data_IF_966445509011
#
_entry.id   IF_966445509011
#
_cell.length_a   1.000
_cell.length_b   1.000
_cell.length_c   1.000
_cell.angle_alpha   90.00
_cell.angle_beta   90.00
_cell.angle_gamma   90.00
#
_symmetry.space_group_name_H-M   'P 1'
#
loop_
_entity.id
_entity.type
_entity.pdbx_description
1 polymer ?
#
# COMPACT_ATOMS: atom_id res chain seq x y z
N UNK A 1 -15.84 -3.66 20.41
CA UNK A 1 -14.83 -4.55 20.96
C UNK A 1 -14.36 -6.10 20.45
N UNK A 2 -15.49 -6.56 21.17
CA UNK A 2 -15.24 -8.29 20.75
C UNK A 2 -15.83 -9.01 19.03
N UNK A 3 -16.14 -8.16 18.19
CA UNK A 3 -16.76 -8.18 16.92
C UNK A 3 -15.53 -7.72 16.32
N UNK A 4 -15.05 -6.70 16.77
CA UNK A 4 -13.55 -6.06 16.11
C UNK A 4 -12.25 -6.81 15.97
N UNK A 5 -12.07 -7.65 17.79
CA UNK A 5 -10.88 -8.26 17.58
C UNK A 5 -11.48 -9.28 16.77
N UNK A 6 -12.63 -10.29 16.63
CA UNK A 6 -12.93 -11.11 16.05
C UNK A 6 -12.28 -11.00 14.64
N UNK A 7 -12.66 -9.66 14.02
CA UNK A 7 -12.72 -9.60 12.77
C UNK A 7 -11.63 -9.32 12.20
N UNK A 8 -10.35 -8.70 13.27
CA UNK A 8 -9.44 -8.72 13.09
C UNK A 8 -8.21 -9.87 12.91
N UNK A 9 -8.88 -11.09 14.10
CA UNK A 9 -8.46 -12.24 14.06
C UNK A 9 -8.36 -13.25 12.97
N UNK A 10 -10.02 -13.15 12.07
CA UNK A 10 -10.10 -13.23 11.04
C UNK A 10 -9.62 -12.65 10.07
N UNK A 11 -9.59 -11.73 10.09
CA UNK A 11 -8.82 -11.07 8.58
C UNK A 11 -6.58 -11.81 8.41
N UNK A 12 -6.33 -11.36 10.10
CA UNK A 12 -5.06 -11.90 10.00
C UNK A 12 -4.85 -12.99 10.03
N UNK A 13 -5.85 -14.45 10.16
CA UNK A 13 -5.72 -15.92 9.51
C UNK A 13 -6.01 -15.67 8.45
N UNK A 14 -6.96 -14.95 7.14
CA UNK A 14 -7.28 -15.14 5.91
C UNK A 14 -6.25 -14.75 5.52
N UNK A 15 -5.80 -13.97 5.77
CA UNK A 15 -4.33 -13.14 5.05
C UNK A 15 -2.75 -13.83 5.50
N UNK A 16 -3.19 -14.68 6.22
CA UNK A 16 -1.40 -15.50 6.76
C UNK A 16 -1.25 -16.71 6.02
N UNK A 17 -2.49 -17.50 5.74
CA UNK A 17 -2.48 -18.84 4.97
C UNK A 17 -3.60 -18.83 4.37
N UNK A 18 -3.57 -18.99 3.20
CA UNK A 18 -4.77 -19.77 2.16
C UNK A 18 -3.55 -20.83 1.04
N UNK A 19 -4.72 -21.58 0.90
CA UNK A 19 -5.08 -22.81 -0.03
C UNK A 19 -5.44 -22.54 -1.49
N UNK A 20 -5.08 -22.28 -2.43
CA UNK A 20 -5.45 -22.62 -3.81
C UNK A 20 -4.89 -23.78 -4.70
N UNK A 21 -5.45 -24.67 -5.15
CA UNK A 21 -5.11 -26.27 -5.46
C UNK A 21 -4.41 -27.05 -4.45
N UNK A 22 -4.80 -27.08 -3.12
CA UNK A 22 -4.09 -28.10 -2.41
C UNK A 22 -2.75 -27.56 -2.19
N UNK A 23 -2.58 -26.43 -2.50
CA UNK A 23 -1.08 -25.13 -1.84
C UNK A 23 -0.87 -24.52 -1.31
N UNK A 24 -0.78 -24.45 -0.47
CA UNK A 24 -0.76 -23.19 0.49
C UNK A 24 0.15 -22.25 0.54
N UNK A 25 -0.01 -20.73 0.48
CA UNK A 25 0.77 -19.56 -0.32
C UNK A 25 0.21 -18.52 1.25
N UNK A 26 1.87 -17.55 1.39
CA UNK A 26 1.61 -16.58 2.16
C UNK A 26 0.58 -15.39 1.60
N UNK A 27 0.00 -14.73 2.20
CA UNK A 27 -0.69 -13.28 1.45
C UNK A 27 0.81 -11.80 1.70
N UNK A 28 0.81 -11.29 1.07
CA UNK A 28 1.43 -10.15 0.88
C UNK A 28 1.09 -8.58 1.27
N UNK A 29 1.60 -7.92 1.50
CA UNK A 29 1.38 -6.64 2.36
C UNK A 29 2.18 -5.95 0.97
N UNK A 30 1.68 -5.01 0.15
CA UNK A 30 1.89 -4.22 -1.07
C UNK A 30 2.09 -2.85 -0.40
N UNK A 31 2.69 -2.27 -0.48
CA UNK A 31 2.79 -0.75 0.21
C UNK A 31 3.12 0.26 -1.38
N UNK A 32 2.34 1.40 -1.91
CA UNK A 32 1.72 1.93 -2.92
C UNK A 32 2.70 2.90 -2.52
N UNK A 33 3.69 3.51 -3.50
CA UNK A 33 4.51 4.63 -4.05
C UNK A 33 3.16 5.68 -4.85
N UNK A 34 3.40 6.56 -5.00
CA UNK A 34 2.40 7.88 -4.88
C UNK A 34 2.66 7.23 -6.99
N UNK A 35 3.57 7.28 -7.50
CA UNK A 35 3.96 7.65 -9.19
C UNK A 35 3.24 6.05 -9.50
N UNK A 36 2.93 4.75 -8.97
CA UNK A 36 2.29 3.43 -9.39
C UNK A 36 0.87 4.81 -9.89
N UNK A 37 0.22 4.84 -8.77
CA UNK A 37 -1.04 5.39 -8.96
C UNK A 37 -1.24 6.30 -9.81
N UNK A 38 -0.44 7.19 -9.98
CA UNK A 38 -0.15 8.23 -11.07
C UNK A 38 -0.41 7.84 -12.49
N UNK A 39 0.26 6.79 -12.69
CA UNK A 39 0.67 5.63 -14.08
C UNK A 39 -0.67 5.33 -14.21
N UNK A 40 -0.88 4.37 -13.14
CA UNK A 40 -1.82 3.67 -13.41
C UNK A 40 -3.22 3.73 -12.15
N UNK A 41 -4.12 4.48 -11.96
CA UNK A 41 -5.12 4.40 -11.00
C UNK A 41 -5.63 2.91 -10.48
N UNK A 42 -6.12 2.15 -11.62
CA UNK A 42 -6.59 1.11 -11.26
C UNK A 42 -5.45 -0.09 -10.75
N UNK A 43 -4.40 0.28 -10.40
CA UNK A 43 -3.47 -0.29 -9.94
C UNK A 43 -3.45 -1.26 -8.41
N UNK A 44 -4.59 -0.16 -7.43
CA UNK A 44 -5.04 -0.93 -6.34
C UNK A 44 -5.71 -2.38 -6.79
N UNK A 45 -6.03 -2.54 -8.19
CA UNK A 45 -7.14 -3.80 -8.25
C UNK A 45 -6.32 -4.56 -8.84
N UNK A 46 -4.78 -4.30 -8.76
CA UNK A 46 -3.60 -5.27 -10.04
C UNK A 46 -2.89 -6.64 -8.53
N UNK A 47 -3.49 -6.67 -7.51
CA UNK A 47 -2.45 -7.40 -6.74
C UNK A 47 -3.33 -8.42 -6.02
N UNK A 48 -4.17 -9.26 -6.99
CA UNK A 48 -5.28 -10.10 -6.42
C UNK A 48 -5.83 -10.24 -5.31
N UNK A 49 -5.77 -11.16 -4.35
CA UNK A 49 -6.68 -11.44 -2.55
C UNK A 49 -5.53 -10.50 -1.57
N UNK A 50 -4.15 -9.90 -1.91
CA UNK A 50 -3.59 -9.12 -1.41
C UNK A 50 -3.94 -8.57 -0.11
N UNK A 51 -2.98 -7.59 0.30
CA UNK A 51 -3.40 -6.52 1.14
C UNK A 51 -2.60 -5.27 0.41
N UNK A 52 -3.45 -4.01 0.21
CA UNK A 52 -2.60 -2.78 -0.70
C UNK A 52 -2.65 -2.18 0.47
N UNK A 53 -1.82 -1.52 0.94
CA UNK A 53 -1.35 0.02 1.96
C UNK A 53 -1.09 0.96 1.23
N UNK A 54 -2.06 2.15 1.38
CA UNK A 54 -1.63 3.60 0.79
C UNK A 54 -1.38 4.01 2.08
N UNK A 55 0.15 4.73 2.20
CA UNK A 55 0.96 5.63 3.37
C UNK A 55 -0.14 6.78 3.15
N UNK A 56 0.01 7.35 3.92
CA UNK A 56 -0.67 8.63 4.53
C UNK A 56 -0.09 9.74 3.96
N UNK A 57 1.48 9.64 3.27
CA UNK A 57 1.95 10.56 2.65
C UNK A 57 1.11 10.68 1.18
N UNK A 58 1.03 9.28 0.84
CA UNK A 58 0.94 9.15 -0.66
C UNK A 58 -0.63 9.70 -0.74
N UNK A 59 -1.17 10.07 0.44
CA UNK A 59 -2.78 10.63 0.20
C UNK A 59 -2.77 12.36 -0.22
N UNK A 60 -1.85 12.74 0.81
CA UNK A 60 -1.36 14.09 0.74
C UNK A 60 -0.62 14.29 -0.51
N UNK A 61 0.08 13.56 -1.08
CA UNK A 61 0.81 13.53 -2.78
C UNK A 61 -0.25 13.28 -3.57
N UNK A 62 -1.52 12.51 -3.63
CA UNK A 62 -2.47 12.60 -4.66
C UNK A 62 -3.01 14.16 -4.64
N UNK A 63 -3.58 14.50 -3.19
CA UNK A 63 -4.21 15.84 -3.27
C UNK A 63 -3.92 17.10 -3.76
N UNK A 64 -2.07 17.08 -3.37
CA UNK A 64 -1.37 17.79 -4.24
C UNK A 64 -1.42 17.72 -5.71
N UNK A 65 -1.12 16.69 -6.38
CA UNK A 65 -1.06 16.12 -7.91
C UNK A 65 -2.72 16.20 -8.66
N UNK A 66 -3.53 16.32 -7.75
CA UNK A 66 -4.83 16.45 -8.08
C UNK A 66 -5.11 17.74 -8.88
N UNK A 67 -4.34 19.05 -8.86
CA UNK A 67 -4.38 20.32 -9.68
C UNK A 67 -3.56 20.39 -10.63
N UNK A 68 -2.96 19.27 -10.69
CA UNK A 68 -1.86 19.46 -12.24
C UNK A 68 -2.75 19.11 -13.13
N UNK A 69 -2.22 19.88 -14.79
CA UNK A 69 -2.70 19.44 -15.74
C UNK A 69 -2.32 18.43 -16.64
N UNK A 70 -3.29 18.07 -17.22
CA UNK A 70 -2.69 16.69 -18.19
C UNK A 70 -3.04 15.55 -17.68
N UNK A 71 -2.57 14.08 -18.16
CA UNK A 71 -2.76 12.85 -17.31
C UNK A 71 -2.43 12.60 -16.09
N UNK A 72 -1.35 13.46 -15.09
CA UNK A 72 -0.80 13.12 -13.96
C UNK A 72 -1.96 13.70 -13.07
N UNK A 73 -2.34 14.93 -13.83
CA UNK A 73 -4.01 15.52 -12.65
C UNK A 73 -5.44 14.18 -13.21
N UNK A 74 -5.37 14.32 -13.54
CA UNK A 74 -6.26 12.95 -14.32
C UNK A 74 -5.92 12.05 -13.95
N UNK A 75 -5.34 11.33 -13.89
CA UNK A 75 -5.00 9.88 -12.89
C UNK A 75 -5.21 10.48 -11.32
N UNK A 76 -4.58 11.33 -11.22
CA UNK A 76 -4.58 11.74 -9.29
C UNK A 76 -6.27 11.80 -9.40
N UNK A 77 -7.09 12.64 -9.80
CA UNK A 77 -8.66 12.54 -9.68
C UNK A 77 -9.16 11.43 -9.61
N UNK A 78 -8.83 10.80 -10.95
CA UNK A 78 -9.38 8.94 -10.69
C UNK A 78 -9.46 8.34 -9.42
N UNK A 79 -7.57 8.24 -8.99
CA UNK A 79 -7.47 7.50 -7.81
C UNK A 79 -8.26 7.96 -6.74
N UNK A 80 -8.37 9.38 -5.88
CA UNK A 80 -9.13 9.91 -5.21
C UNK A 80 -10.49 9.71 -5.54
N UNK A 81 -11.21 9.37 -6.46
CA UNK A 81 -12.50 8.60 -6.63
C UNK A 81 -12.67 7.33 -6.48
N UNK A 82 -11.78 6.74 -6.58
CA UNK A 82 -12.01 4.98 -6.41
C UNK A 82 -11.50 5.12 -4.72
N UNK A 83 -10.84 5.95 -4.27
CA UNK A 83 -10.68 5.84 -2.70
C UNK A 83 -11.84 6.08 -2.30
N UNK A 84 -12.61 7.59 -2.58
CA UNK A 84 -13.92 7.77 -2.50
C UNK A 84 -15.15 6.38 -2.07
N UNK A 85 -15.09 5.86 -3.30
CA UNK A 85 -15.93 4.55 -3.34
C UNK A 85 -15.42 3.97 -2.11
N UNK A 86 -14.36 3.13 -1.90
CA UNK A 86 -13.92 2.22 -1.32
C UNK A 86 -14.05 3.08 0.44
N UNK A 87 -14.01 4.02 0.53
CA UNK A 87 -14.37 4.66 2.03
C UNK A 87 -16.13 4.71 1.89
N UNK A 88 -16.64 4.98 1.53
CA UNK A 88 -18.30 4.23 1.10
C UNK A 88 -18.71 3.31 1.97
N UNK A 89 -17.45 1.89 1.60
CA UNK A 89 -17.66 0.90 1.65
C UNK A 89 -17.52 0.43 2.81
N UNK A 90 -16.64 1.19 3.65
CA UNK A 90 -16.14 0.83 5.13
C UNK A 90 -15.00 1.61 5.44
N UNK A 91 -14.61 1.34 6.94
CA UNK A 91 -13.37 2.13 7.13
C UNK A 91 -11.78 1.83 6.38
N UNK A 92 -11.11 2.75 6.01
CA UNK A 92 -9.65 2.63 5.35
C UNK A 92 -8.99 2.49 6.29
N UNK A 93 -8.87 2.85 7.40
CA UNK A 93 -8.08 2.57 8.39
C UNK A 93 -7.93 1.07 9.21
N UNK A 94 -9.05 0.32 8.87
CA UNK A 94 -9.53 -1.03 9.48
C UNK A 94 -9.44 -1.85 7.76
N UNK A 95 -9.22 -1.59 6.73
CA UNK A 95 -9.69 -2.38 5.37
C UNK A 95 -10.99 -2.22 4.86
N UNK A 96 -10.85 -1.86 3.49
CA UNK A 96 -11.81 -2.13 3.12
C UNK A 96 -11.59 -2.91 1.76
N UNK A 97 -12.69 -4.02 2.03
CA UNK A 97 -13.09 -5.40 0.47
C UNK A 97 -12.47 -4.93 -0.76
N UNK A 98 -11.86 -5.55 -1.82
CA UNK A 98 -11.63 -5.03 -2.84
C UNK A 98 -12.23 -6.58 -3.92
N UNK A 99 -12.83 -6.27 -4.75
CA UNK A 99 -13.94 -7.18 -5.60
C UNK A 99 -13.23 -8.04 -5.77
N UNK A 100 -11.67 -8.24 -6.05
CA UNK A 100 -11.01 -8.99 -6.69
C UNK A 100 -10.77 -9.92 -5.46
N UNK A 101 -10.88 -9.81 -4.20
CA UNK A 101 -10.97 -10.32 -2.59
C UNK A 101 -9.49 -10.26 -1.80
N UNK A 102 -9.03 -8.78 -2.31
CA UNK A 102 -7.66 -8.09 -1.66
C UNK A 102 -8.27 -7.36 -0.42
N UNK A 103 -7.60 -6.41 0.02
CA UNK A 103 -8.19 -5.47 1.25
C UNK A 103 -7.45 -4.10 0.72
N UNK A 104 -7.78 -3.38 0.96
CA UNK A 104 -7.34 -1.79 0.20
C UNK A 104 -7.43 -1.01 1.85
N UNK A 105 -6.68 -0.71 2.66
CA UNK A 105 -5.81 -0.07 3.34
C UNK A 105 -4.81 1.27 3.70
N UNK A 106 -5.68 2.16 4.18
CA UNK A 106 -4.50 3.36 4.54
C UNK A 106 -3.87 3.35 5.74
N UNK A 107 -2.72 3.74 5.61
CA UNK A 107 -1.58 3.28 7.20
C UNK A 107 -1.54 4.74 7.51
N UNK A 108 -1.09 4.93 8.56
CA UNK A 108 -1.00 6.09 9.51
C UNK A 108 0.99 5.99 9.59
N UNK A 109 1.40 7.21 9.79
CA UNK A 109 2.90 7.33 9.87
C UNK A 109 3.16 6.16 10.90
N UNK A 110 4.03 5.60 11.12
CA UNK A 110 4.94 4.65 11.97
C UNK A 110 5.88 5.82 13.18
N UNK A 111 4.87 6.71 13.97
CA UNK A 111 6.03 7.08 14.77
C UNK A 111 7.19 6.49 15.86
N UNK A 112 6.78 5.41 16.14
CA UNK A 112 7.52 4.24 17.08
C UNK A 112 8.68 3.98 15.90
N UNK A 113 8.61 4.20 14.79
CA UNK A 113 9.97 3.95 13.83
C UNK A 113 10.83 4.70 13.50
N UNK A 114 12.10 4.48 14.04
CA UNK A 114 13.40 5.37 13.39
C UNK A 114 14.07 5.03 11.98
N UNK A 115 13.96 5.45 11.08
CA UNK A 115 14.90 5.75 10.22
C UNK A 115 16.30 6.16 10.34
N UNK A 116 17.80 5.77 9.90
CA UNK A 116 18.90 6.35 9.96
C UNK A 116 18.76 7.48 9.24
N UNK A 117 19.74 8.29 10.23
CA UNK A 117 19.87 9.93 10.52
C UNK A 117 20.12 10.15 8.46
N UNK A 118 20.67 9.46 7.90
CA UNK A 118 20.60 9.73 6.72
C UNK A 118 19.57 9.74 5.73
N UNK A 119 18.46 9.73 6.11
CA UNK A 119 17.54 9.90 5.54
C UNK A 119 16.58 10.47 6.04
N UNK A 120 16.23 11.82 5.59
CA UNK A 120 15.23 13.05 6.07
C UNK A 120 13.94 12.49 5.95
N UNK A 121 12.63 12.30 7.18
CA UNK A 121 11.51 12.46 6.96
C UNK A 121 11.04 14.07 6.42
N UNK A 122 11.64 14.62 5.78
CA UNK A 122 11.05 15.51 4.91
C UNK A 122 11.03 15.80 3.14
N UNK A 123 11.62 14.08 3.06
CA UNK A 123 11.68 13.94 2.52
C UNK A 123 10.22 12.97 1.62
N UNK A 124 9.15 12.81 1.28
CA UNK A 124 7.82 12.14 1.21
C UNK A 124 8.15 10.50 1.05
N UNK A 125 8.69 10.15 0.33
CA UNK A 125 9.92 9.06 -0.29
C UNK A 125 10.77 8.12 1.03
N UNK A 126 11.08 8.99 1.88
CA UNK A 126 11.67 8.27 2.93
C UNK A 126 10.33 7.75 4.08
N UNK A 127 9.23 9.00 4.17
CA UNK A 127 8.04 8.41 5.06
C UNK A 127 7.14 7.20 4.73
N UNK A 128 7.45 7.01 2.74
CA UNK A 128 7.08 5.38 2.53
C UNK A 128 7.74 4.88 3.24
N UNK A 129 9.06 4.52 2.78
CA UNK A 129 9.85 3.38 3.66
C UNK A 129 9.55 3.43 5.12
N UNK A 130 9.47 4.81 5.65
CA UNK A 130 9.01 4.58 7.13
C UNK A 130 7.91 3.31 7.55
N UNK A 131 7.18 3.66 6.56
CA UNK A 131 5.53 2.97 6.76
C UNK A 131 6.19 1.30 6.62
N UNK A 132 6.78 1.55 5.56
CA UNK A 132 7.25 -0.31 5.20
C UNK A 132 8.04 -0.76 6.33
N UNK A 133 8.98 -0.06 7.01
CA UNK A 133 9.50 -0.56 8.07
C UNK A 133 8.76 -0.77 9.37
N UNK A 134 8.02 -0.11 9.50
CA UNK A 134 6.63 -0.02 10.72
C UNK A 134 5.86 -1.35 10.32
N UNK A 135 5.54 -1.71 9.51
CA UNK A 135 4.53 -3.08 9.15
C UNK A 135 5.63 -4.17 8.81
N UNK A 136 7.02 -4.28 8.67
CA UNK A 136 7.66 -5.53 8.84
C UNK A 136 7.89 -5.31 10.27
N UNK A 137 7.63 -4.48 10.83
CA UNK A 137 7.94 -4.76 12.48
C UNK A 137 6.84 -5.70 13.24
N UNK A 138 5.28 -4.88 12.44
CA UNK A 138 4.53 -4.99 13.45
C UNK A 138 3.80 -6.55 12.85
N UNK A 139 3.80 -6.50 11.82
CA UNK A 139 3.39 -7.61 11.11
C UNK A 139 4.48 -9.03 10.48
N UNK A 140 3.66 -9.69 10.52
CA UNK A 140 3.81 -11.84 9.98
C UNK A 140 3.60 -11.42 8.28
N UNK A 141 3.10 -11.06 7.63
CA UNK A 141 2.96 -11.10 6.37
C UNK A 141 4.49 -10.25 5.96
N UNK A 142 5.14 -10.92 4.57
CA UNK A 142 5.84 -10.13 3.50
C UNK A 142 5.56 -8.83 3.17
N UNK A 143 6.25 -7.92 3.84
CA UNK A 143 5.87 -6.61 3.24
C UNK A 143 6.61 -6.14 1.78
N UNK A 144 5.80 -5.85 0.99
CA UNK A 144 6.55 -5.23 -0.55
C UNK A 144 6.47 -3.74 -0.72
N UNK A 145 7.30 -2.92 -1.57
CA UNK A 145 6.92 -2.00 -1.44
C UNK A 145 7.11 -1.85 -3.38
N UNK A 146 6.15 -1.36 -3.67
CA UNK A 146 5.78 -0.72 -4.76
C UNK A 146 5.35 0.42 -5.22
N UNK A 147 6.59 0.31 -6.27
CA UNK A 147 7.45 1.98 -6.58
C UNK A 147 7.89 2.07 -7.91
N UNK A 148 7.98 2.33 -8.79
CA UNK A 148 8.66 2.41 -10.38
C UNK A 148 9.82 3.44 -10.26
N UNK A 149 10.39 4.35 -8.95
CA UNK A 149 11.67 5.10 -8.76
C UNK A 149 12.96 3.62 -8.22
N UNK A 150 13.69 4.13 -8.98
CA UNK A 150 14.61 3.23 -9.03
C UNK A 150 15.41 3.09 -7.66
N UNK A 151 15.67 4.68 -7.55
CA UNK A 151 16.15 4.93 -6.32
C UNK A 151 15.97 4.87 -5.13
N UNK A 152 14.09 4.80 -5.09
CA UNK A 152 13.74 4.17 -4.13
C UNK A 152 13.94 3.05 -3.86
N UNK A 153 13.69 1.69 -5.26
CA UNK A 153 13.65 0.62 -4.42
C UNK A 153 15.50 0.46 -4.33
N UNK A 154 16.27 1.03 -4.76
CA UNK A 154 17.71 0.72 -4.11
C UNK A 154 17.69 1.20 -2.41
N UNK A 155 17.36 2.44 -1.58
CA UNK A 155 17.17 2.97 -0.55
C UNK A 155 16.21 1.93 0.03
N UNK A 156 15.23 0.81 0.03
CA UNK A 156 14.55 0.08 0.12
C UNK A 156 15.46 -0.87 0.51
N UNK A 157 16.21 -1.46 -0.75
CA UNK A 157 16.97 -2.70 -0.56
C UNK A 157 18.20 -2.54 0.70
N UNK A 158 18.69 -0.95 0.82
CA UNK A 158 19.81 -0.59 1.53
C UNK A 158 18.97 -0.93 3.34
N UNK A 159 17.67 -0.59 3.55
CA UNK A 159 16.69 -1.14 4.59
C UNK A 159 16.76 -2.60 5.29
N UNK A 160 17.19 -3.22 3.80
CA UNK A 160 16.48 -4.97 4.09
C UNK A 160 14.86 -4.67 4.02
N UNK A 161 13.92 -3.65 2.99
CA UNK A 161 12.84 -4.03 2.00
C UNK A 161 12.98 -4.59 1.15
N UNK A 162 11.84 -5.36 1.42
CA UNK A 162 11.59 -5.78 -0.51
C UNK A 162 10.80 -4.65 -1.37
N UNK A 163 11.59 -4.35 -2.55
CA UNK A 163 10.87 -3.49 -3.64
C UNK A 163 10.71 -4.27 -4.50
N UNK A 164 9.31 -4.01 -5.92
CA UNK A 164 9.30 -3.96 -7.14
C UNK A 164 8.58 -3.25 -7.85
N UNK A 165 9.28 -3.18 -9.08
CA UNK A 165 8.32 -2.34 -9.90
C UNK A 165 6.95 -2.50 -9.87
N UNK A 166 6.50 -2.05 -10.72
CA UNK A 166 4.65 -2.37 -11.19
C UNK A 166 4.95 -2.26 -12.58
N UNK A 167 4.68 -3.30 -13.16
CA UNK A 167 4.53 -3.50 -14.25
C UNK A 167 3.13 -3.50 -15.11
N UNK A 168 2.42 -2.75 -15.24
CA UNK A 168 0.97 -2.86 -15.98
C UNK A 168 1.15 -3.53 -17.30
N UNK A 169 -0.12 -4.94 -17.16
CA UNK A 169 0.26 -5.32 -18.65
C UNK A 169 -0.81 -4.69 -19.79
N UNK A 170 -0.13 -4.17 -20.65
CA UNK A 170 -0.81 -3.36 -21.69
C UNK A 170 -1.76 -5.13 -22.76
N UNK A 171 -2.52 -5.10 -22.37
CA UNK A 171 -3.49 -5.90 -23.32
C UNK A 171 -3.63 -4.80 -24.84
#
# INVERSE_FOLDING_TARGET
SRKLEKNVVSFTFKMTTKTQRGHYYMIKIYVMDTNVLIQSPNALFSFEDNLVVLPMVVLEELDHLKKADGETGANARKCIRLLEELRQKGNLLEGVSLENGGICRVEKNFVDVELPVDLSLEVADNRILKVCLGLKKSRKEQVVLVTKDILLRIKAQVLDLCAEDFISEQV
#
